data_IF_793392262846
#
_entry.id   IF_793392262846
#
_cell.length_a   1.000
_cell.length_b   1.000
_cell.length_c   1.000
_cell.angle_alpha   90.00
_cell.angle_beta   90.00
_cell.angle_gamma   90.00
#
_symmetry.space_group_name_H-M   'P 1'
#
loop_
_entity.id
_entity.type
_entity.pdbx_description
1 polymer ?
#
# COMPACT_ATOMS: atom_id res chain seq x y z
N UNK A 1 16.07 14.73 -89.82
CA UNK A 1 16.63 15.81 -88.75
C UNK A 1 15.82 14.57 -87.46
N UNK A 2 16.04 14.15 -86.59
CA UNK A 2 15.11 13.44 -85.65
C UNK A 2 15.88 14.18 -84.54
N UNK A 3 14.76 14.81 -83.87
CA UNK A 3 15.24 16.18 -82.21
C UNK A 3 14.66 14.54 -81.27
N UNK A 4 15.62 14.38 -80.37
CA UNK A 4 15.12 13.66 -79.22
C UNK A 4 14.97 14.67 -77.85
N UNK A 5 13.74 14.55 -77.36
CA UNK A 5 13.73 15.37 -76.50
C UNK A 5 13.89 14.93 -74.71
N UNK A 6 14.94 14.91 -74.20
CA UNK A 6 15.41 14.44 -73.06
C UNK A 6 14.19 14.88 -71.87
N UNK A 7 13.69 13.86 -71.29
CA UNK A 7 12.72 14.05 -70.13
C UNK A 7 14.21 13.94 -68.72
N UNK A 8 13.80 15.43 -67.92
CA UNK A 8 14.53 15.15 -67.10
C UNK A 8 13.60 14.75 -65.99
N UNK A 9 13.43 14.08 -64.63
CA UNK A 9 12.46 13.92 -63.77
C UNK A 9 13.06 14.71 -62.76
N UNK A 10 11.74 15.69 -62.37
CA UNK A 10 11.88 16.73 -61.02
C UNK A 10 11.70 15.57 -59.54
N UNK A 11 12.81 15.15 -59.08
CA UNK A 11 12.85 14.82 -57.85
C UNK A 11 11.80 15.69 -56.46
N UNK A 12 10.94 15.27 -56.51
CA UNK A 12 10.00 16.09 -55.17
C UNK A 12 10.41 15.30 -54.06
N UNK A 13 11.04 16.18 -52.72
CA UNK A 13 11.47 15.95 -51.67
C UNK A 13 10.42 16.70 -51.05
N UNK A 14 9.12 15.41 -50.40
CA UNK A 14 8.70 15.24 -49.11
C UNK A 14 9.30 15.69 -48.32
N UNK A 15 9.09 16.62 -47.77
CA UNK A 15 10.07 17.26 -46.51
C UNK A 15 8.89 16.41 -45.67
N UNK A 16 8.68 15.31 -44.62
CA UNK A 16 8.20 15.21 -43.33
C UNK A 16 8.73 15.72 -41.95
N UNK A 17 7.77 17.33 -41.65
CA UNK A 17 7.56 17.45 -40.78
C UNK A 17 6.95 16.17 -39.56
N UNK A 18 8.04 15.49 -39.20
CA UNK A 18 7.72 14.39 -37.63
C UNK A 18 7.42 16.21 -37.04
N UNK A 19 6.56 16.21 -36.02
CA UNK A 19 5.84 16.78 -34.65
C UNK A 19 6.65 15.86 -34.04
N UNK A 20 7.59 16.64 -33.16
CA UNK A 20 7.97 15.69 -31.97
C UNK A 20 6.96 16.18 -31.18
N UNK A 21 6.29 14.88 -30.75
CA UNK A 21 4.83 15.31 -29.97
C UNK A 21 5.70 15.18 -28.47
N UNK A 22 5.74 16.43 -28.01
CA UNK A 22 6.29 16.53 -26.29
C UNK A 22 5.47 15.75 -25.74
N UNK A 23 6.81 14.58 -24.95
CA UNK A 23 5.69 13.86 -23.80
C UNK A 23 4.95 14.92 -23.24
N UNK A 24 3.95 13.80 -22.65
CA UNK A 24 3.53 15.06 -21.90
C UNK A 24 3.81 14.29 -20.46
N UNK A 25 3.97 16.49 -19.71
CA UNK A 25 4.68 16.81 -18.83
C UNK A 25 4.52 15.98 -17.89
N UNK A 26 4.98 15.09 -17.29
CA UNK A 26 4.57 14.15 -16.03
C UNK A 26 3.83 14.80 -15.06
N UNK A 27 2.94 14.74 -14.87
CA UNK A 27 1.76 15.27 -14.04
C UNK A 27 2.48 15.50 -12.21
N UNK A 28 3.43 16.24 -12.17
CA UNK A 28 4.26 16.73 -11.09
C UNK A 28 3.23 16.71 -9.59
N UNK A 29 3.10 15.75 -9.59
CA UNK A 29 1.50 15.03 -8.52
C UNK A 29 2.80 14.51 -7.08
N UNK A 30 2.44 14.14 -5.90
CA UNK A 30 2.86 13.77 -4.61
C UNK A 30 3.40 12.62 -4.86
N UNK A 31 4.81 12.55 -4.45
CA UNK A 31 5.63 11.28 -4.61
C UNK A 31 6.03 10.91 -2.69
N UNK A 32 5.65 9.43 -2.58
CA UNK A 32 6.20 9.10 -1.23
C UNK A 32 7.88 9.29 -0.96
N UNK A 33 7.91 10.11 0.07
CA UNK A 33 9.67 9.86 0.66
C UNK A 33 9.87 8.73 1.47
N UNK A 34 8.62 8.56 2.27
CA UNK A 34 9.20 7.56 3.63
C UNK A 34 7.90 6.92 3.31
N UNK A 35 8.76 5.67 4.13
CA UNK A 35 7.70 4.10 4.41
C UNK A 35 6.52 4.92 5.79
N UNK A 36 5.09 5.17 5.37
CA UNK A 36 4.27 5.54 5.86
C UNK A 36 4.05 4.82 7.36
N UNK A 37 4.05 4.95 8.18
CA UNK A 37 3.56 4.38 9.89
C UNK A 37 2.62 5.43 10.87
N UNK A 38 1.56 5.21 10.56
CA UNK A 38 0.39 5.69 10.97
C UNK A 38 -0.63 5.26 11.87
N UNK A 39 -1.80 5.65 11.87
CA UNK A 39 -2.96 4.97 12.60
C UNK A 39 -4.06 5.85 12.12
N UNK A 40 -5.49 4.97 13.40
CA UNK A 40 -6.55 6.22 13.12
C UNK A 40 -7.14 6.13 14.59
N UNK A 41 -8.34 6.99 14.69
CA UNK A 41 -8.06 7.79 15.64
C UNK A 41 -7.30 8.51 16.95
N UNK A 42 -6.41 9.18 16.24
CA UNK A 42 -5.54 10.47 17.16
C UNK A 42 -5.75 10.45 18.42
N UNK A 43 -4.33 10.18 18.87
CA UNK A 43 -4.81 11.04 20.43
C UNK A 43 -4.72 12.26 20.59
N UNK A 44 -5.57 13.11 21.74
CA UNK A 44 -5.61 14.85 21.63
C UNK A 44 -3.85 14.80 21.42
N UNK A 45 -4.19 16.42 20.42
CA UNK A 45 -2.62 16.72 20.32
C UNK A 45 -2.28 17.61 21.30
N UNK A 46 -1.19 17.20 21.91
CA UNK A 46 -0.92 17.21 23.35
C UNK A 46 0.18 16.89 23.18
N UNK A 47 1.56 18.12 24.12
CA UNK A 47 2.72 17.51 23.89
C UNK A 47 2.95 16.03 24.26
N UNK A 48 2.66 15.91 25.56
CA UNK A 48 2.93 14.54 25.70
C UNK A 48 2.09 13.48 25.41
N UNK A 49 1.09 13.48 24.50
CA UNK A 49 0.18 12.33 23.77
C UNK A 49 1.88 12.44 22.74
N UNK A 50 2.07 13.69 21.48
CA UNK A 50 2.24 13.58 20.74
C UNK A 50 4.08 13.10 20.95
N UNK A 51 4.66 13.50 22.04
CA UNK A 51 5.96 12.44 22.47
C UNK A 51 5.59 10.92 22.37
N UNK A 52 4.45 10.56 22.93
CA UNK A 52 4.29 9.37 22.78
C UNK A 52 3.93 9.17 21.84
N UNK A 53 3.57 9.47 20.71
CA UNK A 53 3.61 8.79 19.58
C UNK A 53 4.52 8.82 18.37
N UNK A 54 5.58 9.79 18.99
CA UNK A 54 7.12 10.15 18.40
C UNK A 54 7.69 8.91 19.11
N UNK A 55 8.08 8.67 20.35
CA UNK A 55 8.84 7.24 20.68
C UNK A 55 8.27 5.99 20.24
N UNK A 56 7.04 5.93 19.98
CA UNK A 56 6.41 4.76 19.35
C UNK A 56 6.82 4.30 17.76
N UNK A 57 7.14 5.45 17.08
CA UNK A 57 8.03 5.00 15.55
C UNK A 57 6.94 5.81 14.70
N UNK A 58 6.00 6.17 15.19
CA UNK A 58 5.21 6.63 13.61
C UNK A 58 5.19 7.98 13.22
N UNK A 59 5.15 8.17 11.70
CA UNK A 59 5.66 9.04 11.54
C UNK A 59 4.49 9.92 10.72
N UNK A 60 3.14 9.63 11.13
CA UNK A 60 1.83 10.36 10.68
C UNK A 60 1.07 10.32 11.26
N UNK A 61 0.40 11.56 12.05
CA UNK A 61 -0.54 11.70 12.91
C UNK A 61 -1.78 12.75 11.92
N UNK A 62 -3.09 12.61 12.70
CA UNK A 62 -4.02 13.16 12.63
C UNK A 62 -4.09 14.65 13.04
N UNK A 63 -4.50 15.94 12.30
CA UNK A 63 -4.55 16.97 13.35
C UNK A 63 -5.43 18.26 12.46
N UNK A 64 -6.12 18.83 12.69
CA UNK A 64 -6.86 20.10 12.82
C UNK A 64 -5.60 21.39 12.12
N UNK A 65 -6.28 22.48 11.40
CA UNK A 65 -4.95 23.24 11.33
C UNK A 65 -3.95 23.61 12.72
N UNK A 66 -4.67 24.01 13.77
CA UNK A 66 -4.38 24.72 14.86
C UNK A 66 -3.48 23.85 15.59
N UNK A 67 -3.60 22.19 15.33
CA UNK A 67 -2.45 21.19 16.10
C UNK A 67 -1.24 21.44 15.10
N UNK A 68 -0.73 21.77 13.84
CA UNK A 68 0.43 21.51 13.27
C UNK A 68 1.51 21.91 13.28
N UNK A 69 1.89 23.24 14.38
CA UNK A 69 2.80 23.87 14.86
C UNK A 69 2.98 22.58 16.25
N UNK A 70 2.09 21.90 17.21
CA UNK A 70 2.47 21.33 17.96
C UNK A 70 3.21 19.68 17.60
N UNK A 71 2.29 19.14 15.98
CA UNK A 71 3.21 17.86 15.79
C UNK A 71 4.36 18.34 14.71
N UNK A 72 4.47 19.48 14.71
CA UNK A 72 5.84 19.67 13.80
C UNK A 72 7.19 19.56 15.01
N UNK A 73 6.74 20.42 16.05
CA UNK A 73 7.52 20.08 17.56
C UNK A 73 8.09 18.86 17.88
N UNK A 74 7.20 17.86 17.62
CA UNK A 74 7.58 16.47 17.94
C UNK A 74 7.82 15.63 16.50
N UNK A 75 8.52 16.38 15.55
CA UNK A 75 9.06 16.18 14.29
C UNK A 75 7.78 14.51 13.47
N UNK A 76 6.60 14.93 14.00
CA UNK A 76 6.01 14.13 13.28
C UNK A 76 5.29 14.65 11.80
N UNK A 77 4.67 13.87 10.89
CA UNK A 77 3.84 14.36 9.83
C UNK A 77 2.26 14.46 10.30
N UNK A 78 1.86 15.75 9.66
CA UNK A 78 0.30 15.63 9.84
C UNK A 78 -0.64 15.42 8.39
N UNK A 79 -1.69 14.60 9.10
CA UNK A 79 -2.37 14.12 7.50
C UNK A 79 -4.04 15.27 8.35
N UNK A 80 -4.17 16.32 7.40
CA UNK A 80 -4.57 17.34 8.08
C UNK A 80 -6.32 16.79 7.59
N UNK A 81 -7.44 17.60 8.57
CA UNK A 81 -8.41 17.46 8.57
C UNK A 81 -9.37 18.54 9.07
N UNK A 82 -10.17 18.83 8.08
CA UNK A 82 -11.19 19.64 7.87
C UNK A 82 -12.70 19.57 7.25
N UNK A 83 -13.27 20.62 7.62
CA UNK A 83 -14.89 20.49 7.01
C UNK A 83 -14.63 20.80 5.21
N UNK A 84 -13.78 21.44 5.11
CA UNK A 84 -13.64 22.26 3.79
C UNK A 84 -12.61 20.79 2.55
N UNK A 85 -12.91 19.57 3.52
CA UNK A 85 -12.13 18.46 2.72
C UNK A 85 -13.28 17.30 1.71
N UNK A 86 -14.47 17.88 1.22
CA UNK A 86 -15.17 17.11 1.34
C UNK A 86 -15.53 17.10 -0.60
N UNK A 87 -16.32 15.58 -0.96
CA UNK A 87 -16.36 15.71 -2.96
C UNK A 87 -17.36 16.88 -3.18
N UNK A 88 -18.19 17.34 -2.42
CA UNK A 88 -18.76 18.49 -2.92
C UNK A 88 -18.54 19.99 -2.78
N UNK A 89 -17.51 20.40 -1.92
CA UNK A 89 -16.47 21.51 -1.63
C UNK A 89 -16.53 22.34 -3.12
N UNK A 90 -16.41 22.08 -3.90
CA UNK A 90 -16.16 22.79 -5.35
C UNK A 90 -16.91 23.21 -6.07
N UNK A 91 -18.22 22.28 -5.38
CA UNK A 91 -19.66 22.99 -6.34
C UNK A 91 -19.91 24.11 -5.28
N UNK A 92 -19.82 24.91 -4.22
CA UNK A 92 -19.95 26.42 -3.64
C UNK A 92 -18.55 26.84 -3.64
N UNK A 93 -19.32 27.87 -4.40
CA UNK A 93 -18.33 29.10 -4.44
C UNK A 93 -17.67 29.62 -2.99
N UNK A 94 -18.34 29.76 -2.20
CA UNK A 94 -17.25 30.43 -0.36
C UNK A 94 -17.02 29.14 -0.07
N UNK A 95 -17.44 28.08 -0.39
CA UNK A 95 -16.84 27.01 0.41
C UNK A 95 -15.36 27.16 -0.04
N UNK A 96 -15.69 26.61 -1.78
CA UNK A 96 -13.92 26.85 -2.38
C UNK A 96 -12.85 28.16 -2.15
N UNK A 97 -13.66 29.57 -1.74
CA UNK A 97 -12.64 30.47 -1.36
C UNK A 97 -12.25 29.75 0.30
N UNK A 98 -12.88 29.28 1.03
CA UNK A 98 -12.09 29.25 1.87
C UNK A 98 -11.11 27.90 2.07
N UNK A 99 -11.22 27.12 1.37
CA UNK A 99 -10.52 26.03 0.50
C UNK A 99 -8.82 26.56 0.45
N UNK A 100 -9.59 27.56 -1.00
CA UNK A 100 -8.29 28.65 -1.08
C UNK A 100 -7.53 29.21 -0.06
N UNK A 101 -8.11 29.55 1.01
CA UNK A 101 -7.22 30.45 2.17
C UNK A 101 -6.69 28.78 2.76
N UNK A 102 -7.43 28.08 3.26
CA UNK A 102 -6.95 26.86 4.15
C UNK A 102 -5.32 26.69 2.93
N UNK A 103 -5.58 26.13 1.81
CA UNK A 103 -4.14 25.55 1.40
C UNK A 103 -2.96 26.81 1.71
N UNK A 104 -3.66 27.78 0.94
CA UNK A 104 -2.64 28.92 0.85
C UNK A 104 -2.05 29.42 2.49
N UNK A 105 -2.36 28.95 3.38
CA UNK A 105 -2.02 28.99 4.90
C UNK A 105 -1.19 27.85 5.29
N UNK A 106 -1.77 26.52 5.05
CA UNK A 106 -1.01 25.40 5.15
C UNK A 106 -0.05 25.19 4.64
N UNK A 107 0.13 24.77 3.20
CA UNK A 107 0.94 24.33 2.20
C UNK A 107 2.31 24.30 2.31
N UNK A 108 2.78 25.28 3.00
CA UNK A 108 4.39 25.58 3.11
C UNK A 108 4.38 25.25 4.81
N UNK A 109 3.47 24.97 5.91
CA UNK A 109 3.64 23.92 7.01
C UNK A 109 5.05 22.59 7.01
N UNK A 110 5.53 23.00 7.96
CA UNK A 110 7.00 21.76 8.02
C UNK A 110 6.67 20.35 8.51
N UNK A 111 5.06 20.33 8.87
CA UNK A 111 4.48 19.73 9.10
C UNK A 111 3.45 18.52 8.14
N UNK A 112 2.87 19.45 7.28
CA UNK A 112 1.54 19.06 6.29
C UNK A 112 2.17 17.65 5.43
N UNK A 113 1.77 16.78 5.70
CA UNK A 113 2.34 15.52 4.43
C UNK A 113 1.02 15.34 3.64
N UNK A 114 -0.09 15.37 4.36
CA UNK A 114 -1.35 15.31 3.36
C UNK A 114 -2.28 15.73 3.80
N UNK A 115 -3.54 15.77 2.94
CA UNK A 115 -5.02 16.07 3.35
C UNK A 115 -5.98 14.88 3.36
N UNK A 116 -6.74 14.44 4.69
CA UNK A 116 -7.89 13.53 5.10
C UNK A 116 -9.31 14.37 4.06
N UNK A 117 -9.50 13.55 2.84
CA UNK A 117 -10.42 13.67 2.65
C UNK A 117 -11.66 12.51 3.14
N UNK A 118 -12.05 11.83 2.89
CA UNK A 118 -12.71 10.63 3.28
C UNK A 118 -12.53 9.04 3.80
N UNK A 119 -13.32 8.91 3.86
CA UNK A 119 -13.21 7.41 4.62
C UNK A 119 -14.41 6.40 4.02
N UNK A 120 -14.01 5.05 2.69
CA UNK A 120 -15.00 4.11 2.73
C UNK A 120 -15.76 5.05 1.43
N UNK A 121 -15.38 5.78 0.79
CA UNK A 121 -16.34 6.17 -0.33
C UNK A 121 -16.98 5.19 -1.56
N UNK A 122 -18.35 4.85 -0.98
CA UNK A 122 -19.12 4.55 -2.86
C UNK A 122 -18.58 5.13 -3.92
N UNK A 123 -18.60 4.48 -5.08
CA UNK A 123 -18.10 5.11 -6.54
C UNK A 123 -18.78 5.78 -6.68
N UNK A 124 -20.35 6.39 -6.33
CA UNK A 124 -20.78 7.46 -6.34
C UNK A 124 -20.60 8.44 -6.15
N UNK A 125 -19.51 8.64 -5.28
CA UNK A 125 -18.59 9.72 -4.84
C UNK A 125 -17.26 10.07 -5.20
N UNK A 126 -17.00 9.52 -6.16
CA UNK A 126 -15.90 9.60 -7.18
C UNK A 126 -15.45 10.70 -8.10
N UNK A 127 -16.53 10.77 -9.37
CA UNK A 127 -16.52 12.08 -9.54
C UNK A 127 -16.02 13.56 -8.61
N UNK A 128 -17.01 13.77 -7.49
CA UNK A 128 -17.04 14.84 -7.08
C UNK A 128 -15.09 14.40 -6.44
N UNK A 129 -14.82 13.52 -5.74
CA UNK A 129 -13.70 12.97 -5.42
C UNK A 129 -12.23 13.36 -6.65
N UNK A 130 -12.61 13.19 -7.57
CA UNK A 130 -11.52 12.93 -8.55
C UNK A 130 -11.28 14.48 -9.09
N UNK A 131 -12.51 15.90 -8.71
CA UNK A 131 -12.44 16.76 -8.94
C UNK A 131 -11.63 17.65 -7.78
N UNK A 132 -11.86 17.11 -6.69
CA UNK A 132 -10.92 17.55 -5.12
C UNK A 132 -9.61 17.41 -5.85
N UNK A 133 -9.18 16.20 -5.73
CA UNK A 133 -8.08 15.72 -5.66
C UNK A 133 -7.14 15.90 -6.86
N UNK A 134 -7.68 16.78 -7.93
CA UNK A 134 -6.96 17.34 -9.01
C UNK A 134 -7.12 18.85 -8.50
N UNK A 135 -8.13 19.13 -8.06
CA UNK A 135 -7.95 21.00 -7.49
C UNK A 135 -6.55 20.57 -6.42
N UNK A 136 -6.76 20.23 -5.20
CA UNK A 136 -5.42 19.65 -4.39
C UNK A 136 -4.34 19.69 -5.06
N UNK A 137 -4.02 18.80 -6.00
CA UNK A 137 -2.90 18.75 -7.04
C UNK A 137 -2.08 19.75 -7.58
N UNK A 138 -3.37 20.40 -8.20
CA UNK A 138 -2.87 21.93 -8.91
C UNK A 138 -2.30 23.22 -7.85
N UNK A 139 -3.05 23.02 -6.58
CA UNK A 139 -3.06 24.25 -5.36
C UNK A 139 -1.96 23.72 -4.81
N UNK A 140 -1.45 22.30 -4.26
CA UNK A 140 -0.34 22.00 -3.66
C UNK A 140 -0.23 20.42 -4.00
N UNK A 141 0.96 20.58 -5.44
CA UNK A 141 1.45 19.44 -5.98
C UNK A 141 1.98 18.57 -4.76
N UNK A 142 2.82 19.05 -3.73
CA UNK A 142 4.01 18.14 -2.52
C UNK A 142 3.26 17.66 -2.02
N UNK A 143 1.48 17.75 -1.65
CA UNK A 143 1.19 16.84 -0.18
C UNK A 143 -0.02 16.01 -0.71
N UNK A 144 -0.13 15.13 -0.30
CA UNK A 144 -1.04 13.85 -0.52
C UNK A 144 -2.44 14.63 -0.42
N UNK A 145 -3.45 13.80 -1.20
CA UNK A 145 -5.00 13.88 -1.23
C UNK A 145 -5.46 12.98 -0.97
N UNK A 146 -5.74 11.95 0.50
CA UNK A 146 -5.75 10.98 0.98
C UNK A 146 -7.10 10.56 1.09
N UNK A 147 -7.57 9.58 0.35
CA UNK A 147 -8.30 8.58 0.63
C UNK A 147 -8.53 7.16 0.71
N UNK A 148 -9.16 6.91 2.14
CA UNK A 148 -9.21 5.19 2.36
C UNK A 148 -10.36 4.63 1.54
N UNK A 149 -10.09 3.39 1.40
CA UNK A 149 -10.91 2.60 0.30
C UNK A 149 -11.74 1.45 1.08
N UNK A 150 -13.26 0.88 0.97
CA UNK A 150 -13.56 -0.13 1.42
C UNK A 150 -12.62 -1.30 1.24
N UNK A 151 -12.98 -2.38 2.18
CA UNK A 151 -11.93 -3.82 2.09
C UNK A 151 -13.34 -4.75 1.03
N UNK A 152 -12.63 -5.82 0.47
CA UNK A 152 -13.04 -6.64 -0.47
C UNK A 152 -14.23 -7.57 0.23
N UNK A 153 -14.62 -7.46 1.48
CA UNK A 153 -15.76 -7.60 1.87
C UNK A 153 -17.28 -6.85 1.84
N UNK A 154 -16.82 -5.93 1.39
CA UNK A 154 -17.94 -4.17 1.04
C UNK A 154 -19.10 -5.17 0.39
N UNK A 155 -20.42 -5.01 0.44
CA UNK A 155 -21.22 -5.40 -0.49
C UNK A 155 -21.66 -4.46 -1.56
N UNK A 156 -22.09 -4.72 -2.87
CA UNK A 156 -22.17 -3.78 -3.61
C UNK A 156 -22.83 -2.38 -3.47
N UNK A 157 -23.41 -2.28 -2.70
CA UNK A 157 -24.95 -0.93 -2.34
C UNK A 157 -23.55 -0.35 -1.68
N UNK A 158 -22.41 -0.73 -0.44
CA UNK A 158 -21.24 -0.03 -0.25
C UNK A 158 -20.90 0.59 -1.27
N UNK A 159 -20.20 -0.18 -1.83
CA UNK A 159 -19.20 -0.11 -2.88
C UNK A 159 -19.66 1.12 -4.17
N UNK A 160 -20.77 0.54 -4.12
CA UNK A 160 -21.98 1.38 -4.90
C UNK A 160 -21.60 1.14 -6.68
N UNK A 161 -21.17 -0.24 -7.10
CA UNK A 161 -21.25 -1.19 -8.40
C UNK A 161 -22.16 -2.01 -8.18
N UNK A 162 -22.51 -2.84 -9.29
CA UNK A 162 -22.76 -4.21 -9.53
C UNK A 162 -22.14 -4.94 -10.16
N UNK A 163 -22.23 -6.48 -10.04
CA UNK A 163 -21.55 -7.43 -10.28
C UNK A 163 -22.13 -8.04 -11.60
N UNK A 164 -22.59 -7.29 -12.31
CA UNK A 164 -23.32 -7.65 -13.76
C UNK A 164 -22.48 -8.22 -14.68
N UNK A 165 -23.40 -8.61 -15.86
CA UNK A 165 -22.19 -8.95 -17.05
C UNK A 165 -21.81 -8.15 -17.74
N UNK A 166 -21.81 -6.84 -17.61
CA UNK A 166 -21.43 -5.66 -18.31
C UNK A 166 -20.12 -5.38 -17.54
N UNK A 167 -20.06 -5.09 -15.78
CA UNK A 167 -19.17 -5.12 -15.03
C UNK A 167 -17.90 -6.48 -15.10
N UNK A 168 -18.56 -7.80 -15.50
CA UNK A 168 -17.58 -8.42 -15.73
C UNK A 168 -16.54 -8.70 -16.56
N UNK A 169 -17.35 -8.12 -17.68
CA UNK A 169 -16.74 -7.59 -19.36
C UNK A 169 -15.46 -7.07 -19.44
N UNK A 170 -15.92 -5.43 -18.69
CA UNK A 170 -15.10 -4.34 -17.99
C UNK A 170 -13.82 -4.88 -17.85
N UNK A 171 -14.22 -5.86 -16.16
CA UNK A 171 -12.67 -5.54 -15.76
C UNK A 171 -11.99 -6.94 -15.40
N UNK A 172 -12.92 -7.60 -16.17
CA UNK A 172 -12.11 -9.05 -16.48
C UNK A 172 -11.90 -10.04 -14.84
N UNK A 173 -11.21 -11.60 -15.26
CA UNK A 173 -10.79 -11.98 -13.64
C UNK A 173 -9.89 -12.52 -13.63
N UNK A 174 -9.55 -12.66 -12.35
CA UNK A 174 -8.27 -13.48 -11.94
C UNK A 174 -7.75 -14.73 -12.08
N UNK A 175 -8.05 -15.00 -13.09
CA UNK A 175 -7.92 -16.85 -13.50
C UNK A 175 -7.22 -17.41 -12.66
N UNK A 176 -5.74 -16.94 -11.97
CA UNK A 176 -5.23 -17.93 -11.19
C UNK A 176 -5.28 -17.31 -9.63
N UNK A 177 -6.05 -16.99 -9.24
CA UNK A 177 -6.41 -16.86 -7.90
C UNK A 177 -7.40 -18.51 -7.11
N UNK A 178 -6.48 -18.89 -6.46
CA UNK A 178 -6.77 -20.21 -5.46
C UNK A 178 -8.29 -19.76 -4.76
N UNK A 179 -8.75 -20.75 -5.40
CA UNK A 179 -10.12 -20.87 -4.90
C UNK A 179 -11.23 -19.76 -5.19
N UNK A 180 -11.17 -18.93 -6.18
CA UNK A 180 -11.68 -17.68 -7.22
C UNK A 180 -12.72 -17.99 -8.26
N UNK A 181 -14.00 -18.29 -8.00
CA UNK A 181 -14.80 -18.84 -8.97
C UNK A 181 -15.01 -17.80 -9.98
N UNK A 182 -15.17 -18.10 -11.64
CA UNK A 182 -15.17 -17.14 -12.68
C UNK A 182 -16.60 -16.36 -12.39
N UNK A 183 -17.49 -16.44 -11.49
CA UNK A 183 -18.83 -16.01 -11.03
C UNK A 183 -18.90 -15.19 -9.46
N UNK A 184 -17.62 -15.17 -9.07
CA UNK A 184 -17.76 -14.63 -7.89
C UNK A 184 -17.77 -13.13 -7.60
N UNK A 185 -19.00 -12.66 -7.43
CA UNK A 185 -19.83 -11.37 -7.39
C UNK A 185 -18.73 -10.55 -7.01
N UNK A 186 -18.72 -10.83 -5.38
CA UNK A 186 -17.56 -9.94 -4.01
C UNK A 186 -15.92 -9.49 -5.30
N UNK A 187 -15.86 -10.54 -5.66
CA UNK A 187 -14.53 -10.35 -6.55
C UNK A 187 -14.72 -9.19 -8.15
N UNK A 188 -15.23 -9.14 -8.64
CA UNK A 188 -16.12 -8.81 -9.38
C UNK A 188 -16.32 -7.15 -9.27
N UNK A 189 -17.23 -6.84 -8.28
CA UNK A 189 -17.75 -5.57 -7.87
C UNK A 189 -16.74 -4.98 -7.10
N UNK A 190 -15.58 -5.78 -6.75
CA UNK A 190 -14.26 -4.95 -6.03
C UNK A 190 -13.46 -4.75 -6.93
N UNK A 191 -12.77 -5.27 -7.89
CA UNK A 191 -12.29 -4.91 -9.01
C UNK A 191 -12.88 -3.80 -9.64
N UNK A 192 -14.36 -3.87 -9.87
CA UNK A 192 -14.51 -2.77 -10.10
C UNK A 192 -14.53 -1.48 -9.73
N UNK A 193 -15.33 -1.48 -8.48
CA UNK A 193 -14.84 -0.40 -7.74
C UNK A 193 -13.63 0.35 -7.47
N UNK A 194 -12.35 -0.56 -7.56
CA UNK A 194 -10.55 -0.22 -7.95
C UNK A 194 -10.96 0.46 -9.18
N UNK A 195 -10.99 -0.35 -10.26
CA UNK A 195 -10.56 0.42 -11.62
C UNK A 195 -11.50 2.03 -11.39
N UNK A 196 -12.73 1.91 -11.31
CA UNK A 196 -13.43 3.34 -11.22
C UNK A 196 -12.70 4.18 -10.11
N UNK A 197 -12.41 3.61 -9.44
CA UNK A 197 -11.77 4.81 -8.33
C UNK A 197 -10.19 5.18 -9.00
N UNK A 198 -9.24 4.47 -9.34
CA UNK A 198 -8.16 4.35 -10.42
C UNK A 198 -8.13 5.49 -11.46
N UNK A 199 -9.59 5.58 -11.98
CA UNK A 199 -9.81 5.80 -13.61
C UNK A 199 -10.42 7.39 -13.45
N UNK A 200 -11.46 7.40 -12.37
CA UNK A 200 -12.09 8.96 -11.78
C UNK A 200 -11.22 9.50 -11.24
N UNK A 201 -10.85 8.99 -9.81
CA UNK A 201 -9.94 9.52 -8.63
C UNK A 201 -8.60 9.74 -9.20
N UNK A 202 -8.05 9.29 -9.93
CA UNK A 202 -6.73 9.36 -10.20
C UNK A 202 -5.74 9.26 -8.71
N UNK A 203 -5.77 8.76 -7.71
CA UNK A 203 -5.12 8.87 -6.78
C UNK A 203 -3.70 8.93 -6.80
N UNK A 204 -2.90 9.34 -5.77
CA UNK A 204 -1.60 9.51 -5.82
C UNK A 204 -0.74 8.25 -4.71
N UNK A 205 -1.77 7.76 -4.33
CA UNK A 205 -2.02 6.70 -2.98
C UNK A 205 -2.95 5.72 -3.02
N UNK A 206 -2.72 4.05 -3.42
CA UNK A 206 -4.36 3.74 -3.06
C UNK A 206 -4.23 3.11 -1.36
N UNK A 207 -5.30 3.49 -0.25
CA UNK A 207 -5.37 3.33 0.75
C UNK A 207 -6.63 2.46 1.04
N UNK A 208 -6.23 1.07 1.78
CA UNK A 208 -7.83 0.29 2.09
C UNK A 208 -8.06 -0.12 3.32
N UNK A 209 -8.13 -0.39 3.90
CA UNK A 209 -8.41 -1.38 5.40
C UNK A 209 -8.93 -2.80 5.41
N UNK A 210 -8.40 -3.80 5.90
CA UNK A 210 -8.84 -4.88 6.18
C UNK A 210 -8.55 -5.76 7.56
N UNK A 211 -9.49 -6.04 7.97
CA UNK A 211 -9.38 -6.68 9.46
C UNK A 211 -9.88 -8.20 9.39
N UNK A 212 -8.55 -8.85 9.60
CA UNK A 212 -8.26 -10.24 9.64
C UNK A 212 -9.06 -11.23 11.15
N UNK A 213 -8.90 -10.74 11.89
CA UNK A 213 -8.79 -11.53 12.90
C UNK A 213 -10.12 -11.36 13.93
N UNK A 214 -11.11 -12.53 13.13
CA UNK A 214 -12.61 -12.29 14.09
C UNK A 214 -12.79 -13.24 15.36
N UNK A 215 -13.81 -13.45 16.10
CA UNK A 215 -13.54 -14.10 16.78
C UNK A 215 -13.73 -15.62 16.85
N UNK A 216 -14.59 -15.44 15.92
CA UNK A 216 -14.45 -17.13 15.40
C UNK A 216 -13.58 -17.92 14.40
N UNK A 217 -13.96 -17.27 13.60
CA UNK A 217 -12.72 -17.85 12.73
C UNK A 217 -11.94 -16.77 11.93
N UNK A 218 -10.94 -16.46 11.03
CA UNK A 218 -10.00 -15.86 10.67
C UNK A 218 -10.50 -15.14 9.24
N UNK A 219 -10.89 -14.01 8.83
CA UNK A 219 -11.18 -13.14 7.71
C UNK A 219 -10.41 -14.22 6.39
N UNK A 220 -11.25 -14.88 5.45
CA UNK A 220 -11.23 -15.49 4.72
C UNK A 220 -10.38 -14.46 3.27
N UNK A 221 -10.86 -13.67 3.62
CA UNK A 221 -10.40 -12.44 2.20
C UNK A 221 -9.12 -11.63 2.18
N UNK A 222 -8.68 -12.15 3.78
CA UNK A 222 -6.86 -10.82 3.54
C UNK A 222 -6.21 -11.40 2.79
N UNK A 223 -6.04 -12.18 2.16
CA UNK A 223 -5.01 -12.54 1.03
C UNK A 223 -5.53 -12.37 -0.31
N UNK A 224 -6.70 -12.09 -0.48
CA UNK A 224 -7.12 -11.79 -1.69
C UNK A 224 -7.53 -10.82 -1.65
N UNK A 225 -7.88 -10.03 -0.62
CA UNK A 225 -7.80 -8.12 -0.72
C UNK A 225 -6.09 -7.20 -1.02
N UNK A 226 -5.18 -8.04 -0.17
CA UNK A 226 -3.92 -7.86 -0.33
C UNK A 226 -3.89 -7.83 -2.28
N UNK A 227 -4.21 -8.74 -2.73
CA UNK A 227 -3.86 -9.47 -4.25
C UNK A 227 -4.12 -8.44 -4.80
N UNK A 228 -5.60 -7.86 -5.04
CA UNK A 228 -6.55 -6.50 -5.37
C UNK A 228 -5.71 -5.98 -5.71
N UNK A 229 -5.67 -5.19 -4.29
CA UNK A 229 -4.91 -4.00 -4.08
C UNK A 229 -3.51 -3.93 -4.96
N UNK A 230 -2.54 -4.96 -4.28
CA UNK A 230 -1.50 -4.50 -5.49
C UNK A 230 -1.76 -4.91 -6.44
N UNK A 231 -2.53 -5.69 -7.50
CA UNK A 231 -2.61 -5.27 -8.79
C UNK A 231 -3.13 -4.19 -9.23
N UNK A 232 -4.02 -3.28 -8.81
CA UNK A 232 -4.71 -1.93 -8.89
C UNK A 232 -3.51 -1.44 -8.75
N UNK A 233 -2.35 -1.29 -7.60
CA UNK A 233 -1.53 -0.02 -6.79
C UNK A 233 -0.53 -0.30 -8.44
N UNK A 234 -0.15 -1.92 -8.82
CA UNK A 234 1.18 -1.99 -10.05
C UNK A 234 0.42 -1.26 -11.38
N UNK A 235 -0.86 -1.51 -11.70
CA UNK A 235 -1.31 -1.10 -12.99
C UNK A 235 -1.82 0.23 -12.73
N UNK A 236 -2.02 0.97 -12.00
CA UNK A 236 -1.61 2.61 -11.83
C UNK A 236 -0.09 3.12 -11.46
N UNK A 237 0.88 2.52 -11.52
CA UNK A 237 2.04 3.02 -10.80
C UNK A 237 1.81 3.75 -9.91
N UNK A 238 1.31 3.62 -8.35
CA UNK A 238 0.90 4.18 -7.47
C UNK A 238 1.11 3.21 -6.28
N UNK A 239 1.95 3.51 -5.10
CA UNK A 239 1.88 2.83 -3.66
C UNK A 239 0.74 2.66 -3.23
N UNK A 240 0.76 1.85 -2.13
CA UNK A 240 -0.46 1.38 -1.77
C UNK A 240 0.05 1.23 0.34
N UNK A 241 -1.07 1.57 0.84
CA UNK A 241 -0.85 1.86 2.27
C UNK A 241 -2.58 0.83 2.95
N UNK A 242 -1.89 -0.32 4.24
CA UNK A 242 -2.69 -1.38 4.36
C UNK A 242 -3.14 -0.81 5.99
N UNK A 243 -4.28 -0.27 5.74
CA UNK A 243 -5.10 -0.22 7.55
C UNK A 243 -4.63 -1.52 8.36
N UNK A 244 -4.53 -1.73 9.34
CA UNK A 244 -4.53 -3.37 9.91
C UNK A 244 -5.05 -3.05 10.96
N UNK A 245 -5.54 -4.23 11.77
CA UNK A 245 -6.35 -4.53 12.39
C UNK A 245 -5.30 -4.21 13.70
N UNK A 246 -5.52 -3.41 14.99
CA UNK A 246 -5.02 -2.93 16.26
C UNK A 246 -5.92 -2.89 17.08
N UNK A 247 -7.56 -2.91 17.00
CA UNK A 247 -8.73 -3.20 17.98
C UNK A 247 -9.11 -4.56 18.24
N UNK A 248 -10.25 -4.02 18.98
CA UNK A 248 -11.26 -5.28 19.49
C UNK A 248 -12.32 -4.66 19.57
N UNK A 249 -13.37 -5.00 18.61
CA UNK A 249 -14.68 -4.58 18.72
C UNK A 249 -15.41 -6.08 19.42
N UNK A 250 -16.03 -5.77 20.03
CA UNK A 250 -17.17 -6.83 21.04
C UNK A 250 -17.95 -7.27 20.64
N UNK A 251 -17.85 -8.87 20.07
CA UNK A 251 -18.68 -9.82 19.21
C UNK A 251 -18.26 -10.30 17.67
N UNK A 252 -17.77 -9.17 17.34
CA UNK A 252 -16.83 -9.46 16.06
C UNK A 252 -15.42 -9.36 16.02
N UNK A 253 -14.42 -8.87 16.20
CA UNK A 253 -13.03 -9.04 16.13
C UNK A 253 -11.90 -9.16 17.32
N UNK A 254 -11.40 -9.56 17.53
CA UNK A 254 -10.25 -10.10 18.44
C UNK A 254 -9.39 -9.00 18.62
N UNK A 255 -8.55 -8.78 19.36
CA UNK A 255 -7.17 -8.43 19.51
C UNK A 255 -6.34 -8.81 19.37
N UNK A 256 -5.55 -8.63 17.87
CA UNK A 256 -4.37 -9.06 17.71
C UNK A 256 -3.21 -9.01 18.54
N UNK A 257 -2.50 -10.37 18.75
CA UNK A 257 -1.43 -10.41 19.70
C UNK A 257 -0.47 -10.20 18.85
N UNK A 258 0.69 -10.31 19.43
CA UNK A 258 2.29 -9.89 18.92
C UNK A 258 2.59 -10.49 17.58
N UNK A 259 2.42 -11.46 17.17
CA UNK A 259 2.78 -12.44 16.17
C UNK A 259 1.86 -12.35 14.92
N UNK A 260 0.40 -12.01 15.52
CA UNK A 260 -0.32 -12.13 14.47
C UNK A 260 -0.06 -10.21 14.10
N UNK A 261 0.31 -9.21 14.63
CA UNK A 261 0.21 -8.19 14.28
C UNK A 261 1.94 -7.90 13.41
N UNK A 262 2.73 -8.86 14.06
CA UNK A 262 3.80 -8.77 13.25
C UNK A 262 3.38 -9.31 11.26
N UNK A 263 2.41 -10.24 11.13
CA UNK A 263 1.83 -11.43 10.13
C UNK A 263 1.20 -10.52 9.36
N UNK A 264 0.33 -9.40 9.90
CA UNK A 264 -0.24 -7.79 9.33
C UNK A 264 0.65 -7.57 8.53
N UNK A 265 1.83 -6.94 9.35
CA UNK A 265 2.86 -6.22 9.08
C UNK A 265 3.69 -7.01 7.73
N UNK A 266 4.17 -7.80 8.28
CA UNK A 266 4.76 -8.77 7.10
C UNK A 266 4.65 -8.92 6.16
N UNK A 267 3.11 -9.84 6.08
CA UNK A 267 2.47 -10.08 4.69
C UNK A 267 2.04 -9.10 3.98
N UNK A 268 1.75 -7.33 4.45
CA UNK A 268 1.49 -6.07 4.01
C UNK A 268 2.95 -6.18 2.73
N UNK A 269 3.99 -5.86 3.64
CA UNK A 269 5.27 -5.87 2.91
C UNK A 269 5.56 -7.13 1.73
N UNK A 270 6.00 -7.73 1.81
CA UNK A 270 5.68 -8.58 1.38
C UNK A 270 4.66 -8.80 0.11
N UNK A 271 3.55 -8.44 -0.06
CA UNK A 271 3.11 -7.49 -1.37
C UNK A 271 3.44 -6.41 -1.73
N UNK A 272 4.21 -5.54 -1.04
CA UNK A 272 4.77 -4.65 -1.92
C UNK A 272 4.22 -3.43 -1.40
N UNK A 273 3.52 -3.44 0.14
CA UNK A 273 3.30 -1.94 0.61
C UNK A 273 4.17 -0.99 1.17
N UNK A 274 3.41 -0.19 0.92
CA UNK A 274 4.67 1.24 1.28
C UNK A 274 4.05 1.73 2.19
N UNK A 275 3.47 1.46 2.84
CA UNK A 275 2.61 2.05 4.08
C UNK A 275 1.83 0.81 5.71
N UNK A 276 1.75 1.01 6.24
CA UNK A 276 0.89 0.40 7.60
C UNK A 276 0.14 2.05 8.31
N UNK A 277 -0.76 1.35 8.74
CA UNK A 277 -1.77 2.45 9.87
C UNK A 277 -2.57 1.54 10.64
N UNK A 278 -2.79 1.92 11.41
CA UNK A 278 -2.88 1.15 12.81
C UNK A 278 -4.69 1.12 12.98
N UNK A 279 -5.70 0.43 13.22
CA UNK A 279 -7.14 0.53 13.27
C UNK A 279 -6.77 -0.13 14.93
N UNK A 280 -7.33 0.39 15.89
CA UNK A 280 -6.76 1.97 16.36
C UNK A 280 -6.38 2.17 16.93
N UNK A 281 -5.28 3.42 17.28
CA UNK A 281 -4.33 3.83 18.54
C UNK A 281 -5.45 4.40 19.60
N UNK A 282 -5.73 5.29 19.22
CA UNK A 282 -7.02 6.11 20.07
C UNK A 282 -8.05 5.71 20.82
N UNK A 283 -8.69 4.22 20.85
CA UNK A 283 -10.09 3.72 20.41
C UNK A 283 -10.78 4.47 21.81
N UNK A 284 -12.03 4.75 20.85
CA UNK A 284 -13.64 5.07 21.36
C UNK A 284 -13.84 3.91 22.24
N UNK A 285 -14.70 4.39 23.11
CA UNK A 285 -15.42 3.22 24.05
C UNK A 285 -16.06 2.17 23.82
N UNK A 286 -16.11 1.63 22.02
CA UNK A 286 -16.60 0.69 21.56
C UNK A 286 -15.69 -0.01 20.79
N UNK A 287 -14.65 0.29 20.63
CA UNK A 287 -13.21 -0.13 19.96
C UNK A 287 -12.30 -0.07 20.60
N UNK A 288 -11.75 -1.17 20.95
CA UNK A 288 -10.42 -1.10 22.29
C UNK A 288 -9.36 -0.94 21.15
N UNK A 289 -8.57 0.48 21.09
CA UNK A 289 -7.51 0.33 20.58
C UNK A 289 -6.29 -0.11 21.05
N UNK A 290 -5.22 0.74 20.85
CA UNK A 290 -3.64 0.62 21.60
C UNK A 290 -3.28 1.71 22.80
N UNK A 291 -4.52 2.11 22.44
CA UNK A 291 -4.83 2.99 23.77
C UNK A 291 -6.66 3.39 24.55
N UNK A 292 -6.83 2.69 25.13
CA UNK A 292 -8.04 3.13 25.92
C UNK A 292 -8.24 4.04 27.23
N UNK A 293 -9.45 4.80 26.85
CA UNK A 293 -8.92 5.78 27.79
C UNK A 293 -8.00 6.61 28.60
N UNK A 294 -7.00 6.70 27.66
CA UNK A 294 -6.16 7.26 27.71
C UNK A 294 -4.67 6.67 28.59
N UNK A 295 -5.44 5.51 28.81
CA UNK A 295 -4.06 4.27 28.65
C UNK A 295 -3.50 3.02 28.23
N UNK A 296 -2.08 3.18 27.84
CA UNK A 296 -1.77 2.02 27.03
C UNK A 296 -2.38 0.47 27.17
N UNK A 297 -2.37 -0.15 26.32
CA UNK A 297 -2.50 -1.44 26.31
C UNK A 297 -0.60 -2.13 26.52
N UNK A 298 -0.88 -3.38 26.98
CA UNK A 298 0.40 -4.47 26.43
C UNK A 298 1.24 -4.00 24.98
N UNK A 299 -0.27 -3.81 24.29
CA UNK A 299 0.10 -3.93 22.70
C UNK A 299 1.11 -2.57 22.08
N UNK A 300 0.69 -1.37 23.39
CA UNK A 300 1.73 -0.45 22.65
C UNK A 300 3.01 -0.41 22.43
N UNK A 301 3.74 -1.40 23.46
CA UNK A 301 5.28 -1.63 23.77
C UNK A 301 5.80 -2.52 22.27
N UNK A 302 4.59 -3.52 22.11
CA UNK A 302 5.19 -4.84 20.98
C UNK A 302 4.87 -4.04 19.19
N UNK A 303 3.87 -2.82 19.38
CA UNK A 303 3.89 -2.15 18.16
C UNK A 303 4.89 -1.26 18.27
N UNK A 304 5.28 -0.51 18.88
CA UNK A 304 6.45 0.37 19.22
C UNK A 304 7.58 -0.35 18.75
N UNK A 305 7.87 -1.51 19.04
CA UNK A 305 9.07 -1.76 18.79
C UNK A 305 9.27 -3.22 17.05
N UNK A 306 8.13 -3.02 16.81
CA UNK A 306 7.66 -3.52 15.61
C UNK A 306 7.72 -2.31 14.56
N UNK A 307 6.81 -0.89 15.01
CA UNK A 307 7.22 0.20 14.28
C UNK A 307 8.82 0.72 14.20
N UNK A 308 9.68 0.37 15.46
CA UNK A 308 11.14 0.75 15.14
C UNK A 308 12.05 -0.41 14.64
N UNK A 309 11.06 -1.37 13.80
CA UNK A 309 11.56 -2.50 12.74
C UNK A 309 10.95 -1.85 11.22
N UNK A 310 9.95 -1.48 11.13
CA UNK A 310 10.05 -0.52 9.91
C UNK A 310 10.16 0.47 9.82
N UNK A 311 10.58 1.27 10.77
CA UNK A 311 11.21 2.52 9.91
C UNK A 311 12.73 1.90 9.39
N UNK A 312 13.09 1.07 9.77
CA UNK A 312 14.38 0.36 8.96
C UNK A 312 14.09 -0.12 8.10
N UNK A 313 13.46 -1.18 7.62
CA UNK A 313 13.31 -2.08 6.25
C UNK A 313 12.36 -0.61 5.37
N UNK A 314 11.63 0.26 5.87
CA UNK A 314 11.17 1.27 4.57
C UNK A 314 12.07 1.54 3.83
N UNK A 315 13.13 2.12 3.97
CA UNK A 315 13.95 2.53 2.89
C UNK A 315 14.29 1.88 1.89
N UNK A 316 15.09 0.73 2.52
CA UNK A 316 14.72 -0.78 1.25
C UNK A 316 13.58 -0.95 0.90
N UNK A 317 12.58 -1.18 1.58
CA UNK A 317 11.20 -1.33 0.29
C UNK A 317 10.87 -0.20 -0.42
N UNK A 318 11.24 1.07 -0.18
CA UNK A 318 11.02 2.30 -1.30
C UNK A 318 11.51 2.05 -2.25
N UNK A 319 12.77 1.51 -2.66
CA UNK A 319 13.84 1.28 -3.05
C UNK A 319 13.09 0.28 -4.15
N UNK A 320 12.56 -0.84 -3.88
CA UNK A 320 12.26 -2.20 -4.80
C UNK A 320 10.82 -2.03 -4.73
N UNK A 321 10.82 -2.51 -6.39
CA UNK A 321 8.92 -2.71 -6.78
C UNK A 321 8.76 -3.78 -6.55
N UNK A 322 7.62 -4.89 -6.10
CA UNK A 322 7.21 -5.56 -6.33
C UNK A 322 6.92 -6.68 -7.38
N UNK A 323 7.21 -7.65 -7.73
CA UNK A 323 7.71 -7.92 -9.15
C UNK A 323 6.61 -9.35 -9.05
N UNK A 324 6.51 -10.01 -7.55
CA UNK A 324 5.56 -11.25 -7.89
C UNK A 324 5.29 -11.31 -6.44
N UNK A 325 4.48 -12.31 -6.12
CA UNK A 325 3.91 -12.74 -5.11
C UNK A 325 3.02 -14.22 -5.13
N UNK A 326 3.67 -15.39 -4.26
CA UNK A 326 3.31 -16.06 -3.78
C UNK A 326 3.75 -16.63 -2.68
N UNK A 327 2.29 -18.09 -2.71
CA UNK A 327 2.38 -18.51 -1.09
C UNK A 327 2.91 -20.54 -1.58
N UNK A 328 2.90 -20.92 -0.83
CA UNK A 328 3.29 -22.84 -0.52
C UNK A 328 1.37 -22.99 -0.04
N UNK A 329 1.39 -23.72 -0.31
CA UNK A 329 0.20 -24.78 0.26
C UNK A 329 0.09 -24.87 2.16
N UNK A 330 -1.36 -25.44 2.43
CA UNK A 330 -2.53 -25.06 1.54
C UNK A 330 -2.63 -23.30 1.45
N UNK A 331 -3.37 -23.17 -0.09
CA UNK A 331 -3.55 -21.90 -0.95
C UNK A 331 -4.32 -21.46 -0.05
N UNK A 332 -3.89 -20.11 0.58
CA UNK A 332 -5.05 -19.31 0.92
C UNK A 332 -6.06 -19.05 -0.52
N UNK A 333 -7.09 -18.36 0.21
CA UNK A 333 -8.04 -17.97 -0.93
C UNK A 333 -7.74 -16.61 -1.92
N UNK A 334 -8.01 -16.41 -2.90
CA UNK A 334 -7.44 -15.48 -3.37
C UNK A 334 -5.41 -15.21 -4.18
N UNK A 335 -4.47 -16.31 -3.39
CA UNK A 335 -3.22 -16.82 -3.71
C UNK A 335 -3.03 -17.67 -4.53
N UNK A 336 -1.53 -17.11 -5.22
CA UNK A 336 -1.04 -17.90 -6.62
C UNK A 336 0.12 -18.95 -5.44
N UNK A 337 0.27 -19.97 -6.31
CA UNK A 337 1.40 -20.76 -6.10
C UNK A 337 2.66 -20.44 -6.75
N UNK A 338 3.85 -20.82 -6.09
CA UNK A 338 5.05 -20.34 -6.93
C UNK A 338 5.28 -21.32 -7.66
N UNK A 339 5.35 -20.80 -9.15
CA UNK A 339 5.70 -21.45 -10.31
C UNK A 339 6.55 -22.05 -10.11
N UNK A 340 7.17 -23.06 -10.90
CA UNK A 340 8.34 -24.09 -11.02
C UNK A 340 9.47 -23.57 -12.32
N UNK A 341 9.51 -22.05 -12.22
CA UNK A 341 10.79 -21.66 -12.76
C UNK A 341 10.87 -20.06 -12.47
N UNK A 342 10.28 -20.17 -10.81
CA UNK A 342 10.33 -18.64 -10.33
C UNK A 342 11.66 -18.68 -9.99
N UNK A 343 12.08 -17.80 -10.14
CA UNK A 343 13.55 -17.23 -9.31
C UNK A 343 13.78 -17.71 -7.87
N UNK A 344 12.95 -17.51 -7.01
CA UNK A 344 13.09 -18.26 -5.85
C UNK A 344 12.16 -19.14 -5.47
N UNK A 345 12.22 -20.21 -5.02
CA UNK A 345 11.18 -21.74 -4.57
C UNK A 345 11.58 -22.41 -3.31
N UNK A 346 10.62 -22.49 -2.53
CA UNK A 346 10.52 -23.55 -1.79
C UNK A 346 11.17 -24.72 -1.77
N UNK A 347 11.95 -25.65 -1.15
CA UNK A 347 11.99 -26.89 -1.46
C UNK A 347 12.17 -27.64 -0.57
N UNK A 348 11.15 -27.02 0.72
CA UNK A 348 10.61 -27.50 1.72
C UNK A 348 9.19 -27.50 2.17
N UNK A 349 8.83 -27.94 2.91
CA UNK A 349 7.31 -27.79 3.42
C UNK A 349 7.17 -26.80 4.29
N UNK A 350 6.03 -26.15 5.07
CA UNK A 350 5.45 -24.93 5.48
C UNK A 350 4.89 -24.00 4.98
N UNK A 351 3.75 -23.06 5.72
CA UNK A 351 2.78 -22.01 5.10
C UNK A 351 4.11 -20.96 5.29
N UNK A 352 3.95 -20.06 4.00
CA UNK A 352 5.11 -19.19 3.41
C UNK A 352 4.59 -18.82 2.79
N UNK A 353 5.21 -16.78 2.72
CA UNK A 353 4.53 -16.04 1.72
C UNK A 353 5.82 -15.55 1.12
N UNK A 354 6.08 -15.68 -0.36
CA UNK A 354 7.38 -15.41 -1.28
C UNK A 354 6.75 -13.93 -1.81
N UNK A 355 7.52 -13.17 -1.10
CA UNK A 355 7.34 -11.57 -2.24
C UNK A 355 8.74 -11.40 -2.73
N UNK A 356 8.57 -10.95 -4.27
CA UNK A 356 9.94 -10.83 -5.01
C UNK A 356 9.81 -9.46 -5.36
N UNK A 357 10.73 -9.04 -5.29
CA UNK A 357 11.09 -7.85 -5.55
C UNK A 357 12.28 -7.03 -6.65
N UNK A 358 12.31 -6.63 -7.36
CA UNK A 358 13.57 -6.15 -8.35
C UNK A 358 13.09 -4.37 -8.55
N UNK A 359 14.00 -3.81 -9.81
CA UNK A 359 14.77 -2.69 -10.06
C UNK A 359 14.29 -3.29 -11.89
N UNK A 360 13.83 -2.37 -12.17
CA UNK A 360 13.47 -2.24 -13.71
C UNK A 360 13.10 -3.89 -14.73
N UNK A 361 12.02 -4.29 -13.67
CA UNK A 361 11.34 -5.94 -14.13
C UNK A 361 12.29 -6.81 -13.63
N UNK A 362 13.61 -7.36 -13.47
CA UNK A 362 14.50 -7.89 -13.12
C UNK A 362 14.70 -8.17 -11.49
N UNK A 363 13.94 -9.83 -11.20
CA UNK A 363 13.91 -9.54 -9.53
C UNK A 363 15.64 -9.75 -9.05
N UNK A 364 15.79 -8.78 -7.73
CA UNK A 364 17.13 -8.89 -7.45
C UNK A 364 16.92 -9.12 -5.69
N UNK A 365 16.00 -8.81 -5.31
CA UNK A 365 15.24 -9.00 -3.60
C UNK A 365 14.23 -9.99 -3.49
N UNK A 366 14.40 -10.69 -2.34
CA UNK A 366 13.09 -11.41 -1.82
C UNK A 366 12.66 -11.22 -0.31
N UNK A 367 11.49 -11.54 -0.19
CA UNK A 367 11.34 -11.68 1.64
C UNK A 367 10.17 -12.62 1.51
N UNK A 368 10.14 -13.64 2.76
CA UNK A 368 9.86 -14.86 2.86
C UNK A 368 9.56 -14.63 4.08
N UNK A 369 8.04 -14.92 4.42
CA UNK A 369 6.89 -14.53 5.57
C UNK A 369 6.71 -15.80 6.26
N UNK A 370 6.24 -16.18 7.55
CA UNK A 370 6.37 -17.10 8.39
C UNK A 370 4.40 -17.02 7.90
N UNK A 371 3.67 -17.76 7.19
CA UNK A 371 2.28 -17.57 7.16
C UNK A 371 1.79 -18.10 8.39
N UNK A 372 2.66 -19.03 9.37
CA UNK A 372 1.97 -19.22 10.58
C UNK A 372 2.46 -18.22 11.70
N UNK A 373 1.00 -17.70 12.42
CA UNK A 373 1.79 -17.01 13.45
C UNK A 373 1.11 -17.61 14.75
N UNK A 374 1.54 -19.01 14.64
CA UNK A 374 0.87 -19.32 15.92
C UNK A 374 2.14 -20.34 16.38
N UNK A 375 3.18 -20.79 15.22
CA UNK A 375 4.89 -21.30 15.20
C UNK A 375 5.74 -20.66 14.80
N UNK A 376 7.08 -20.96 15.75
CA UNK A 376 8.40 -21.15 14.09
C UNK A 376 8.36 -21.79 13.08
N UNK A 377 9.16 -21.48 12.16
CA UNK A 377 9.01 -22.34 10.85
C UNK A 377 10.64 -21.70 10.57
N UNK A 378 11.22 -23.12 9.67
CA UNK A 378 12.35 -22.69 8.84
C UNK A 378 11.73 -23.14 7.36
N UNK A 379 12.06 -22.08 6.70
CA UNK A 379 11.80 -22.01 5.18
C UNK A 379 13.01 -22.60 4.67
N UNK A 380 13.34 -23.13 3.37
CA UNK A 380 14.27 -23.94 2.74
C UNK A 380 13.87 -23.36 1.69
N UNK A 381 14.53 -22.44 0.74
CA UNK A 381 14.81 -21.65 -0.67
C UNK A 381 15.65 -22.28 -1.40
N UNK A 382 15.14 -22.38 -2.77
CA UNK A 382 16.40 -22.52 -3.89
C UNK A 382 16.24 -20.71 -3.99
N UNK A 383 17.29 -20.37 -4.71
CA UNK A 383 17.72 -19.12 -4.84
C UNK A 383 18.10 -18.97 -6.42
N UNK A 384 17.83 -18.78 -6.97
CA UNK A 384 18.03 -19.01 -8.75
C UNK A 384 18.35 -17.34 -8.88
N UNK A 385 18.51 -16.43 -8.31
CA UNK A 385 18.77 -15.27 -8.52
C UNK A 385 20.38 -14.66 -8.97
N UNK A 386 20.71 -14.05 -9.63
CA UNK A 386 21.93 -14.03 -10.21
C UNK A 386 22.71 -13.14 -8.72
N UNK A 387 23.92 -13.85 -9.02
CA UNK A 387 24.72 -13.24 -7.58
C UNK A 387 25.24 -14.61 -6.42
N UNK A 388 26.34 -14.51 -6.11
CA UNK A 388 27.55 -15.13 -5.50
C UNK A 388 26.56 -15.18 -3.96
N UNK A 389 26.54 -14.23 -3.70
CA UNK A 389 26.06 -13.64 -2.13
C UNK A 389 25.41 -13.17 -1.94
N UNK A 390 24.36 -13.82 -0.57
CA UNK A 390 23.06 -12.76 -0.42
C UNK A 390 22.93 -11.76 0.41
N UNK A 391 22.98 -10.89 0.45
CA UNK A 391 22.57 -10.17 1.91
C UNK A 391 21.31 -9.76 2.79
N UNK A 392 21.45 -9.56 4.29
CA UNK A 392 20.31 -9.87 4.62
C UNK A 392 19.71 -8.21 4.97
N UNK A 393 18.67 -7.44 5.10
CA UNK A 393 18.66 -6.46 5.88
C UNK A 393 18.42 -6.42 7.37
N UNK A 394 19.05 -5.70 8.27
CA UNK A 394 19.20 -6.03 9.51
C UNK A 394 17.95 -5.38 9.89
N UNK A 395 17.14 -5.99 10.78
CA UNK A 395 16.63 -5.38 12.02
C UNK A 395 16.77 -3.83 12.43
N UNK A 396 17.83 -4.13 13.02
CA UNK A 396 18.35 -3.61 14.67
C UNK A 396 19.11 -2.73 14.02
N UNK A 397 19.71 -2.64 12.49
CA UNK A 397 20.66 -1.41 12.33
C UNK A 397 20.14 -0.65 11.21
N UNK A 398 19.03 -1.22 10.12
CA UNK A 398 18.44 -1.28 8.86
C UNK A 398 19.54 -1.30 7.69
N UNK A 399 20.78 -1.57 7.94
CA UNK A 399 22.22 -2.04 7.07
C UNK A 399 21.58 -3.22 6.79
N UNK A 400 22.34 -3.61 5.13
CA UNK A 400 22.57 -4.91 4.65
C UNK A 400 23.46 -5.50 4.66
N UNK A 401 23.66 -6.60 5.73
CA UNK A 401 24.81 -7.81 6.21
C UNK A 401 24.71 -8.41 5.58
N UNK A 402 25.92 -9.45 5.31
CA UNK A 402 26.11 -10.54 4.86
C UNK A 402 24.73 -11.62 5.34
N UNK A 403 24.21 -11.99 4.54
CA UNK A 403 22.87 -13.48 5.21
C UNK A 403 23.64 -14.73 4.70
N UNK A 404 22.23 -15.38 5.21
CA UNK A 404 22.84 -16.92 5.44
C UNK A 404 23.81 -17.55 3.99
N UNK A 405 24.76 -18.10 4.03
CA UNK A 405 25.92 -19.06 3.69
C UNK A 405 24.55 -19.71 2.34
N UNK A 406 24.92 -19.92 1.14
CA UNK A 406 24.09 -20.50 0.08
C UNK A 406 24.81 -21.94 0.71
N UNK A 407 23.91 -22.57 0.64
CA UNK A 407 24.09 -24.38 0.89
C UNK A 407 24.44 -25.07 -0.82
N UNK A 408 24.64 -26.26 -0.49
CA UNK A 408 24.86 -26.82 -2.10
C UNK A 408 23.64 -26.52 -2.66
N UNK A 409 23.42 -26.30 -3.86
CA UNK A 409 22.60 -26.33 -5.07
C UNK A 409 21.42 -24.60 -4.91
N UNK A 410 22.06 -23.97 -4.69
CA UNK A 410 21.84 -22.69 -4.24
C UNK A 410 20.82 -22.75 -2.80
N UNK A 411 20.69 -23.23 -2.10
CA UNK A 411 19.54 -23.63 -0.81
C UNK A 411 19.85 -21.95 0.00
N UNK A 412 19.16 -21.79 0.64
CA UNK A 412 19.16 -20.88 2.05
C UNK A 412 18.41 -21.42 3.15
N UNK A 413 18.86 -21.65 4.49
CA UNK A 413 17.76 -21.85 5.47
C UNK A 413 17.51 -20.30 5.93
N UNK A 414 16.52 -19.88 6.23
CA UNK A 414 15.71 -19.23 6.94
C UNK A 414 14.84 -19.71 8.18
N UNK A 415 15.16 -19.28 9.37
CA UNK A 415 14.60 -19.44 10.80
C UNK A 415 13.41 -18.08 10.66
N UNK A 416 12.41 -18.67 11.00
CA UNK A 416 11.47 -17.56 11.18
C UNK A 416 10.52 -17.55 12.12
N UNK A 417 10.34 -16.99 13.39
CA UNK A 417 9.34 -16.46 14.35
C UNK A 417 7.72 -16.46 13.59
N UNK A 418 6.67 -17.31 14.51
CA UNK A 418 5.24 -16.90 14.34
C UNK A 418 4.99 -15.37 13.51
N UNK A 419 4.48 -15.33 12.56
CA UNK A 419 3.78 -13.92 11.62
C UNK A 419 5.48 -13.36 11.06
N UNK A 420 6.14 -13.97 11.22
CA UNK A 420 7.57 -12.90 10.68
C UNK A 420 8.42 -13.19 9.13
N UNK A 421 8.50 -12.47 8.96
CA UNK A 421 8.94 -11.82 7.41
C UNK A 421 11.04 -11.27 7.44
N UNK A 422 11.55 -11.60 6.70
CA UNK A 422 12.97 -11.42 6.32
C UNK A 422 12.92 -11.29 5.06
N UNK A 423 13.85 -9.96 4.89
CA UNK A 423 14.23 -9.74 3.68
C UNK A 423 15.79 -9.86 3.09
N UNK A 424 15.98 -9.81 2.07
CA UNK A 424 17.43 -10.75 1.07
C UNK A 424 17.02 -9.62 -0.30
N UNK A 425 18.40 -9.14 -0.44
CA UNK A 425 19.04 -9.16 -1.57
C UNK A 425 20.20 -10.19 -2.40
N UNK A 426 20.90 -10.03 -3.54
CA UNK A 426 21.32 -10.59 -4.38
C UNK A 426 22.78 -8.97 -3.78
N UNK A 427 23.36 -9.83 -3.37
CA UNK A 427 24.90 -9.23 -2.96
C UNK A 427 25.54 -9.08 -4.29
N UNK A 428 26.49 -7.49 -4.47
CA UNK A 428 27.22 -6.77 -5.32
C UNK A 428 28.44 -7.86 -5.55
#
# INVERSE_FOLDING_TARGET
>A
MNVKWMLVPAVLATISLVADAAEPAKDKGWTQKQFIISFWCPPPTTDPALAATAAEHYNLTWTPVEGLDAVAKHKLGAMLTSDLLTPTTLDDAAKRARLDALIEKVKKHPALEAYFITDEPGAGAFPGLGKLVAYLRQRDPDHLAYINLFPSYANEAQLGVSADAAERARVGYPLNFAGVGASDKTVLAYRGYLKKFVKIVQPDLISYDHYHFMKKDDGKQYFLNLALIRETAIEAGKPFLNIIQASLVEKVWRLPNPAETRFLVFTTMAYGGRGISYFTYWGPADFAGLYRDGKPSPMVKEVALLNAEIVRFGPALLELDSTAVYHTAPLPYGTQAVPPNAPVRFTGGGEFVLGLFGLKGQTTAFMVVNRNYKQDAEAAVKVDIPGSKFQELDRKTGNWCDGPVLGANRELKIKLGPGDGRLFRAGK
#
